data_IF_344662492976
#
_entry.id   IF_344662492976
#
_cell.length_a   1.000
_cell.length_b   1.000
_cell.length_c   1.000
_cell.angle_alpha   90.00
_cell.angle_beta   90.00
_cell.angle_gamma   90.00
#
_symmetry.space_group_name_H-M   'P 1'
#
loop_
_entity.id
_entity.type
_entity.pdbx_description
1 polymer ?
#
# COMPACT_ATOMS: atom_id res chain seq x y z
N UNK A 1 23.38 13.18 -23.89
CA UNK A 1 22.26 12.00 -24.23
C UNK A 1 21.60 11.57 -23.22
N UNK A 2 23.12 11.11 -22.36
CA UNK A 2 22.94 9.78 -21.24
C UNK A 2 21.99 10.20 -19.84
N UNK A 3 22.46 11.74 -19.56
CA UNK A 3 21.93 12.51 -18.50
C UNK A 3 20.20 12.31 -18.81
N UNK A 4 19.64 12.63 -19.82
CA UNK A 4 18.41 13.04 -20.71
C UNK A 4 17.04 11.33 -20.14
N UNK A 5 18.21 10.55 -20.38
CA UNK A 5 17.64 9.29 -20.46
C UNK A 5 17.39 8.71 -19.17
N UNK A 6 18.35 8.95 -18.29
CA UNK A 6 18.53 8.48 -16.52
C UNK A 6 17.57 9.28 -15.88
N UNK A 7 17.12 10.60 -16.42
CA UNK A 7 16.14 11.37 -15.27
C UNK A 7 14.72 10.94 -15.94
N UNK A 8 14.63 10.52 -16.97
CA UNK A 8 13.25 10.01 -18.26
C UNK A 8 12.73 8.56 -17.31
N UNK A 9 14.28 7.86 -16.87
CA UNK A 9 13.87 6.62 -16.26
C UNK A 9 13.36 6.89 -14.96
N UNK A 10 13.89 7.98 -14.32
CA UNK A 10 13.88 7.66 -13.11
C UNK A 10 12.51 8.21 -12.37
N UNK A 11 11.91 9.26 -13.77
CA UNK A 11 10.31 9.96 -13.49
C UNK A 11 9.68 8.92 -13.79
N UNK A 12 9.80 7.78 -14.90
CA UNK A 12 8.95 6.82 -15.04
C UNK A 12 8.49 5.99 -14.03
N UNK A 13 9.82 5.41 -13.19
CA UNK A 13 9.93 4.95 -12.04
C UNK A 13 8.69 5.41 -10.99
N UNK A 14 8.55 6.36 -10.55
CA UNK A 14 8.18 7.40 -9.72
C UNK A 14 7.50 7.57 -9.72
N UNK A 15 6.87 7.75 -11.48
CA UNK A 15 5.14 7.58 -11.82
C UNK A 15 4.73 6.34 -11.85
N UNK A 16 5.14 5.29 -12.23
CA UNK A 16 4.66 4.08 -12.32
C UNK A 16 4.28 3.62 -10.82
N UNK A 17 5.47 3.71 -10.24
CA UNK A 17 5.65 3.52 -8.61
C UNK A 17 4.51 4.04 -7.69
N UNK A 18 4.38 5.42 -7.62
CA UNK A 18 2.66 6.22 -7.04
C UNK A 18 2.04 5.62 -7.31
N UNK A 19 1.83 5.56 -8.44
CA UNK A 19 0.43 4.96 -9.25
C UNK A 19 -0.20 3.70 -8.53
N UNK A 20 0.66 2.24 -8.54
CA UNK A 20 0.95 1.52 -8.31
C UNK A 20 0.23 1.28 -6.43
N UNK A 21 1.93 2.37 -5.78
CA UNK A 21 1.33 2.69 -4.32
C UNK A 21 -0.08 3.11 -4.30
N UNK A 22 -0.48 4.22 -4.93
CA UNK A 22 -1.84 4.75 -4.74
C UNK A 22 -2.77 3.72 -4.43
N UNK A 23 -3.19 2.78 -5.40
CA UNK A 23 -4.20 1.48 -5.80
C UNK A 23 -3.99 0.54 -4.49
N UNK A 24 -2.42 0.27 -3.97
CA UNK A 24 -2.26 -0.79 -3.04
C UNK A 24 -2.50 0.28 -1.26
N UNK A 25 -2.06 1.27 -1.14
CA UNK A 25 -2.57 1.76 -0.30
C UNK A 25 -4.38 2.94 0.14
N UNK A 26 -5.20 2.71 -0.95
CA UNK A 26 -6.05 2.67 -1.09
C UNK A 26 -7.09 0.98 -0.59
N UNK A 27 -6.01 0.08 -1.50
CA UNK A 27 -6.74 -1.39 -0.84
C UNK A 27 -6.80 -1.44 1.12
N UNK A 28 -5.40 -1.21 0.89
CA UNK A 28 -5.14 -1.74 2.44
C UNK A 28 -5.72 -0.70 3.51
N UNK A 29 -5.77 0.16 2.76
CA UNK A 29 -6.17 1.59 3.58
C UNK A 29 -7.63 1.66 4.27
N UNK A 30 -8.53 0.95 2.89
CA UNK A 30 -9.66 0.62 3.55
C UNK A 30 -10.19 -1.31 4.05
N UNK A 31 -9.22 -2.20 3.50
CA UNK A 31 -9.44 -2.97 4.65
C UNK A 31 -8.67 -2.97 6.10
N UNK A 32 -7.74 -1.23 6.66
CA UNK A 32 -7.92 -1.76 8.27
C UNK A 32 -9.29 -1.21 8.78
N UNK A 33 -10.37 -0.50 7.98
CA UNK A 33 -11.37 0.27 8.79
C UNK A 33 -12.42 -0.82 8.22
N UNK A 34 -12.60 -2.08 7.58
CA UNK A 34 -13.51 -3.14 7.51
C UNK A 34 -13.64 -3.76 8.97
N UNK A 35 -14.75 -4.25 9.04
CA UNK A 35 -15.47 -4.90 10.56
C UNK A 35 -15.10 -6.19 10.42
N UNK A 36 -14.46 -6.91 9.27
CA UNK A 36 -13.86 -8.30 9.27
C UNK A 36 -12.42 -8.42 10.10
N UNK A 37 -11.77 -8.76 11.23
CA UNK A 37 -10.73 -9.30 11.33
C UNK A 37 -10.03 -9.77 10.37
N UNK A 38 -10.41 -10.66 10.02
CA UNK A 38 -8.91 -11.33 8.71
C UNK A 38 -8.41 -10.50 7.55
N UNK A 39 -8.91 -9.16 7.68
CA UNK A 39 -8.83 -7.98 6.52
C UNK A 39 -8.06 -7.27 7.02
N UNK A 40 -8.29 -6.70 8.26
CA UNK A 40 -7.39 -6.22 9.72
C UNK A 40 -5.94 -6.73 9.55
N UNK A 41 -5.58 -7.81 9.86
CA UNK A 41 -4.79 -8.48 10.11
C UNK A 41 -3.64 -8.95 8.80
N UNK A 42 -4.05 -9.04 7.85
CA UNK A 42 -3.74 -9.29 6.82
C UNK A 42 -3.03 -7.69 5.98
N UNK A 43 -3.79 -6.25 6.87
CA UNK A 43 -3.33 -5.20 6.50
C UNK A 43 -2.46 -5.35 7.03
N UNK A 44 -2.29 -5.60 8.58
CA UNK A 44 -1.41 -4.64 9.77
C UNK A 44 0.13 -6.04 9.26
N UNK A 45 -0.39 -7.28 9.02
CA UNK A 45 1.22 -7.69 8.16
C UNK A 45 1.32 -7.13 7.35
N UNK A 46 1.20 -7.21 6.52
CA UNK A 46 1.16 -6.55 4.80
C UNK A 46 1.81 -4.76 5.64
N UNK A 47 1.71 -4.24 6.37
CA UNK A 47 2.17 -2.99 6.57
C UNK A 47 3.20 -2.96 7.48
N UNK A 48 3.04 -3.52 8.82
CA UNK A 48 4.82 -3.88 9.53
C UNK A 48 5.49 -4.47 8.99
N UNK A 49 5.29 -5.34 7.88
CA UNK A 49 6.33 -6.24 7.42
C UNK A 49 6.95 -4.96 6.20
N UNK A 50 6.37 -4.45 5.68
CA UNK A 50 6.94 -3.77 4.37
C UNK A 50 7.42 -2.71 5.35
N UNK A 51 7.35 -2.10 5.97
CA UNK A 51 7.32 -0.74 7.25
C UNK A 51 8.61 -0.79 8.01
N UNK A 52 8.61 -2.19 8.57
CA UNK A 52 9.96 -2.65 8.96
C UNK A 52 11.20 -2.98 8.81
N UNK A 53 11.00 -3.43 6.77
CA UNK A 53 12.08 -3.63 6.67
C UNK A 53 12.91 -2.35 5.75
N UNK A 54 14.10 -2.23 5.87
CA UNK A 54 14.82 -0.75 5.23
C UNK A 54 14.37 -1.17 3.78
N UNK A 55 14.27 0.40 3.03
CA UNK A 55 13.75 0.04 1.89
C UNK A 55 15.38 -0.28 0.99
N UNK A 56 16.44 -0.36 0.88
CA UNK A 56 17.56 -1.18 0.48
C UNK A 56 17.84 -2.93 0.29
N UNK A 57 17.00 -3.01 1.61
CA UNK A 57 16.73 -4.48 2.04
C UNK A 57 15.75 -5.34 0.68
N UNK A 58 14.52 -4.43 0.94
CA UNK A 58 13.29 -4.98 0.38
C UNK A 58 13.55 -4.88 -1.09
N UNK A 59 14.54 -3.71 -1.64
CA UNK A 59 14.75 -3.81 -3.34
C UNK A 59 15.96 -4.98 -3.63
N UNK A 60 16.87 -5.06 -2.87
CA UNK A 60 17.52 -6.60 -3.29
C UNK A 60 16.81 -7.80 -2.74
N UNK A 61 15.77 -7.59 -1.73
CA UNK A 61 14.89 -9.11 -1.75
C UNK A 61 14.44 -9.18 -3.09
N UNK A 62 13.32 -8.43 -3.93
CA UNK A 62 12.69 -8.31 -4.91
C UNK A 62 13.43 -8.86 -6.16
N UNK A 63 14.60 -7.73 -6.23
CA UNK A 63 15.67 -7.89 -7.41
C UNK A 63 16.37 -9.63 -7.66
N UNK A 64 16.51 -9.86 -6.38
CA UNK A 64 17.87 -10.83 -6.61
C UNK A 64 16.26 -12.23 -5.41
N UNK A 65 16.23 -12.07 -4.50
CA UNK A 65 15.35 -13.24 -3.79
C UNK A 65 14.42 -13.84 -4.42
N UNK A 66 13.39 -12.97 -4.65
CA UNK A 66 12.15 -13.52 -5.84
C UNK A 66 12.13 -13.89 -6.66
N UNK A 67 12.97 -13.81 -7.57
CA UNK A 67 13.81 -14.35 -8.87
C UNK A 67 14.27 -15.89 -7.89
N UNK A 68 14.89 -16.09 -7.30
CA UNK A 68 15.98 -16.96 -6.87
C UNK A 68 14.78 -18.01 -6.28
N UNK A 69 13.05 -17.78 -5.72
CA UNK A 69 13.40 -18.59 -5.02
C UNK A 69 11.93 -19.15 -6.28
N UNK A 70 11.51 -18.12 -7.13
CA UNK A 70 10.65 -18.55 -8.20
C UNK A 70 11.38 -19.84 -9.50
N UNK A 71 12.57 -19.14 -9.39
CA UNK A 71 13.23 -20.40 -10.42
C UNK A 71 14.11 -21.73 -9.94
N UNK A 72 14.62 -21.67 -8.23
CA UNK A 72 15.08 -22.71 -7.65
C UNK A 72 14.00 -24.08 -7.19
N UNK A 73 12.72 -23.07 -6.29
CA UNK A 73 11.77 -23.77 -5.65
C UNK A 73 10.54 -24.03 -6.68
N UNK A 74 9.93 -23.01 -7.31
CA UNK A 74 8.55 -23.28 -8.32
C UNK A 74 9.17 -23.76 -9.10
N UNK A 75 10.24 -23.34 -9.98
CA UNK A 75 10.65 -24.08 -10.87
C UNK A 75 10.43 -22.72 -12.28
N UNK A 76 9.64 -21.83 -12.03
CA UNK A 76 9.40 -20.79 -12.80
C UNK A 76 10.40 -20.00 -13.01
N UNK A 77 10.92 -19.70 -14.00
CA UNK A 77 12.43 -18.57 -15.01
C UNK A 77 11.05 -17.26 -14.57
N UNK A 78 11.66 -16.21 -13.68
CA UNK A 78 11.71 -15.05 -13.49
C UNK A 78 12.76 -14.27 -13.20
N UNK A 79 12.53 -13.32 -13.78
CA UNK A 79 13.86 -12.48 -13.53
C UNK A 79 13.25 -11.04 -13.40
N UNK A 80 13.81 -10.24 -13.08
CA UNK A 80 13.42 -8.71 -13.01
C UNK A 80 14.53 -7.72 -13.53
N UNK A 81 14.18 -7.07 -14.38
CA UNK A 81 14.76 -5.78 -14.28
C UNK A 81 14.88 -4.72 -13.36
N UNK A 82 16.21 -4.04 -13.35
CA UNK A 82 16.39 -3.17 -12.54
C UNK A 82 15.11 -1.69 -12.39
N UNK A 83 14.71 -1.63 -13.48
CA UNK A 83 13.74 -0.62 -13.30
C UNK A 83 11.97 -1.19 -12.84
N UNK A 84 12.36 -2.82 -12.86
CA UNK A 84 10.56 -3.45 -12.60
C UNK A 84 10.90 -3.55 -11.13
N UNK A 85 11.97 -4.05 -10.48
CA UNK A 85 12.30 -4.46 -9.02
C UNK A 85 11.89 -2.98 -8.36
N UNK A 86 12.71 -1.76 -8.45
CA UNK A 86 12.83 -0.54 -8.68
C UNK A 86 11.45 0.06 -7.98
N UNK A 87 10.58 -0.22 -9.43
CA UNK A 87 9.11 0.53 -9.04
C UNK A 87 8.21 -0.44 -8.29
N UNK A 88 8.50 -1.78 -8.38
CA UNK A 88 7.65 -2.57 -7.30
C UNK A 88 8.41 -2.37 -5.76
N UNK A 89 9.24 -2.26 -5.33
CA UNK A 89 9.76 -1.87 -4.74
C UNK A 89 9.18 -0.83 -3.79
N UNK A 90 9.36 0.53 -4.93
CA UNK A 90 8.68 2.01 -4.22
C UNK A 90 7.32 1.69 -4.21
N UNK A 91 6.66 0.87 -5.08
CA UNK A 91 4.88 0.60 -5.18
C UNK A 91 4.95 0.09 -3.51
N UNK A 92 5.21 -1.03 -3.28
CA UNK A 92 4.85 -1.75 -1.92
C UNK A 92 5.03 -0.66 -0.65
N UNK A 93 6.17 -0.29 -0.82
CA UNK A 93 6.95 1.12 0.40
C UNK A 93 6.30 1.98 0.50
N UNK A 94 5.80 2.81 -0.61
CA UNK A 94 4.55 4.03 -0.20
C UNK A 94 3.19 3.70 -0.25
N UNK A 95 3.07 2.26 -0.84
CA UNK A 95 1.74 1.65 -0.54
C UNK A 95 1.81 1.38 0.54
N UNK A 96 2.54 0.89 1.78
CA UNK A 96 2.02 0.54 2.86
C UNK A 96 2.05 1.77 3.78
N UNK A 97 2.90 2.99 3.87
CA UNK A 97 3.18 4.28 4.22
C UNK A 97 1.60 5.00 4.12
N UNK A 98 1.05 4.97 2.93
CA UNK A 98 -0.61 5.39 2.35
C UNK A 98 -1.36 4.59 3.23
N UNK A 99 -1.73 3.50 3.01
CA UNK A 99 -2.19 2.72 4.01
C UNK A 99 -2.65 2.81 5.51
N UNK A 100 -1.10 3.03 6.26
CA UNK A 100 -1.87 4.12 7.32
C UNK A 100 -1.93 4.62 7.51
N UNK A 101 -1.32 5.77 6.51
CA UNK A 101 -2.05 7.57 6.48
C UNK A 101 -3.71 7.25 6.56
N UNK A 102 -4.03 6.77 5.48
CA UNK A 102 -5.27 6.35 5.56
C UNK A 102 -5.81 5.64 6.43
N UNK A 103 -5.44 4.89 7.30
CA UNK A 103 -6.11 4.08 8.28
C UNK A 103 -6.07 5.23 9.61
N UNK A 104 -5.02 6.06 9.71
CA UNK A 104 -4.75 7.01 10.68
C UNK A 104 -5.69 8.06 10.94
N UNK A 105 -5.69 8.83 9.31
CA UNK A 105 -7.04 9.80 9.15
C UNK A 105 -8.56 9.07 9.75
N UNK A 106 -8.69 7.95 9.39
CA UNK A 106 -10.18 7.52 9.37
C UNK A 106 -10.59 7.36 10.84
N UNK A 107 -9.45 6.83 11.89
CA UNK A 107 -9.22 6.81 13.07
C UNK A 107 -9.14 8.32 14.21
N UNK A 108 -8.94 9.15 13.55
CA UNK A 108 -8.45 10.42 13.84
C UNK A 108 -10.02 11.61 14.14
N UNK A 109 -11.00 10.76 13.10
CA UNK A 109 -12.41 11.10 13.55
C UNK A 109 -12.87 10.61 14.70
N UNK A 110 -13.95 11.51 15.44
CA UNK A 110 -14.48 11.45 16.77
C UNK A 110 -15.28 10.67 16.37
N UNK A 111 -15.14 8.79 17.44
CA UNK A 111 -16.53 8.13 17.42
C UNK A 111 -17.64 8.69 17.23
N UNK A 112 -18.11 9.44 18.19
CA UNK A 112 -19.29 10.33 18.10
C UNK A 112 -19.73 10.55 16.77
N UNK A 113 -18.96 11.21 15.74
CA UNK A 113 -19.48 11.31 14.36
C UNK A 113 -20.06 10.17 14.12
N UNK A 114 -19.97 8.89 14.36
CA UNK A 114 -20.27 7.82 13.54
C UNK A 114 -21.68 7.27 14.37
N UNK A 115 -21.24 7.57 15.76
CA UNK A 115 -22.72 7.37 16.81
C UNK A 115 -23.73 7.76 16.07
N UNK A 116 -23.45 9.33 16.02
CA UNK A 116 -24.51 10.41 15.95
C UNK A 116 -25.35 10.28 14.57
N UNK A 117 -24.36 10.17 13.30
CA UNK A 117 -25.41 9.72 11.94
C UNK A 117 -25.73 8.35 12.08
N UNK A 118 -25.29 6.95 13.07
CA UNK A 118 -26.08 5.72 13.22
C UNK A 118 -27.65 5.77 14.06
N UNK A 119 -27.61 7.33 14.66
CA UNK A 119 -28.68 6.92 15.85
C UNK A 119 -29.71 8.09 14.43
N UNK A 120 -29.17 8.93 13.62
CA UNK A 120 -30.07 9.61 12.34
C UNK A 120 -30.66 7.78 11.65
N UNK A 121 -30.44 6.93 11.61
CA UNK A 121 -30.73 5.65 10.87
C UNK A 121 -29.88 5.58 9.54
N UNK A 122 -28.58 5.98 9.45
CA UNK A 122 -27.85 5.83 8.12
C UNK A 122 -27.04 4.64 8.66
N UNK A 123 -27.02 3.84 7.82
CA UNK A 123 -26.23 2.37 7.62
C UNK A 123 -24.89 2.37 8.18
N UNK A 124 -23.98 1.77 8.78
CA UNK A 124 -22.65 1.72 9.06
C UNK A 124 -21.89 2.38 7.75
N UNK A 125 -22.04 1.82 6.44
CA UNK A 125 -21.52 2.08 5.13
C UNK A 125 -21.85 3.74 4.75
N UNK A 126 -22.87 4.04 5.04
CA UNK A 126 -23.16 5.31 4.52
C UNK A 126 -22.73 6.70 5.26
N UNK A 127 -23.08 6.02 7.03
CA UNK A 127 -22.30 6.73 7.96
C UNK A 127 -20.39 7.20 7.81
N UNK A 128 -19.94 6.07 7.20
CA UNK A 128 -18.51 5.62 6.71
C UNK A 128 -17.69 6.98 6.03
N UNK A 129 -18.97 6.48 4.69
CA UNK A 129 -18.71 8.02 3.24
C UNK A 129 -19.18 8.73 3.62
N UNK A 130 -20.27 9.34 4.15
CA UNK A 130 -20.28 10.43 4.03
C UNK A 130 -20.47 11.36 5.33
N UNK A 131 -20.10 10.60 6.55
CA UNK A 131 -19.63 11.39 7.63
C UNK A 131 -17.99 11.27 7.79
N UNK A 132 -17.38 10.37 8.20
CA UNK A 132 -16.25 9.59 8.52
C UNK A 132 -15.55 10.66 7.45
N UNK A 133 -15.65 9.50 6.08
CA UNK A 133 -14.19 9.23 5.15
C UNK A 133 -13.98 11.21 4.96
N UNK A 134 -15.15 12.60 4.79
CA UNK A 134 -14.68 13.77 4.54
C UNK A 134 -14.27 14.52 5.47
N UNK A 135 -14.17 13.76 6.70
CA UNK A 135 -13.39 14.57 7.82
C UNK A 135 -12.04 13.54 7.80
N UNK A 136 -11.76 12.68 7.40
CA UNK A 136 -10.90 11.84 8.20
C UNK A 136 -9.51 12.98 7.15
#
# INVERSE_FOLDING_TARGET
>A
MMKRFRKLQTLLLALCGLFFACILGLVFGVMSVLKSRTCRIIEQIFVDVIRGVPMIVLAFFIYFGVPFFCNNILGIKLTFTALQAGTICLALNCGAYMAEIIRAGIQSVDIGQMEAARSLGLSYWRAMYRVVMPQA
#
